data_IF_989839986851
#
_entry.id   IF_989839986851
#
_cell.length_a   1.000
_cell.length_b   1.000
_cell.length_c   1.000
_cell.angle_alpha   90.00
_cell.angle_beta   90.00
_cell.angle_gamma   90.00
#
_symmetry.space_group_name_H-M   'P 1'
#
loop_
_entity.id
_entity.type
_entity.pdbx_description
1 polymer ?
#
# COMPACT_ATOMS: atom_id res chain seq x y z
N UNK A 1 -9.67 77.82 81.40
CA UNK A 1 -9.09 78.22 79.66
C UNK A 1 -8.72 77.08 78.83
N UNK A 2 -10.13 76.80 78.30
CA UNK A 2 -10.11 75.31 77.51
C UNK A 2 -9.44 75.59 76.43
N UNK A 3 -8.28 74.23 76.04
CA UNK A 3 -7.88 73.99 74.73
C UNK A 3 -8.05 72.69 74.16
N UNK A 4 -9.25 72.63 73.54
CA UNK A 4 -9.86 71.04 72.84
C UNK A 4 -8.59 70.58 71.89
N UNK A 5 -7.50 69.91 71.92
CA UNK A 5 -7.30 69.13 70.92
C UNK A 5 -7.89 68.26 70.51
N UNK A 6 -7.90 68.69 69.18
CA UNK A 6 -8.39 68.32 67.85
C UNK A 6 -7.48 66.62 67.44
N UNK A 7 -7.95 65.53 67.86
CA UNK A 7 -7.87 64.46 67.65
C UNK A 7 -8.18 63.98 65.63
N UNK A 8 -6.73 64.52 65.33
CA UNK A 8 -6.58 64.00 63.32
C UNK A 8 -6.14 62.61 63.58
N UNK A 9 -7.10 62.11 63.24
CA UNK A 9 -7.26 60.58 62.37
C UNK A 9 -5.84 60.84 61.00
N UNK A 10 -5.28 60.15 61.23
CA UNK A 10 -4.06 59.52 59.66
C UNK A 10 -5.07 58.61 59.46
N UNK A 11 -4.85 59.24 58.04
CA UNK A 11 -5.52 58.64 57.08
C UNK A 11 -4.80 57.36 57.05
N UNK A 12 -5.15 56.00 56.47
CA UNK A 12 -4.39 54.86 56.64
C UNK A 12 -3.77 54.89 55.01
N UNK A 13 -2.25 54.16 55.36
CA UNK A 13 -0.77 54.64 54.49
C UNK A 13 -1.26 53.51 53.35
N UNK A 14 -2.26 54.15 52.10
CA UNK A 14 -2.37 53.16 51.00
C UNK A 14 -1.53 52.84 50.01
N UNK A 15 0.26 53.15 50.44
CA UNK A 15 1.05 53.16 49.38
C UNK A 15 1.55 51.57 49.61
N UNK A 16 0.66 50.76 50.32
CA UNK A 16 1.73 49.24 50.06
C UNK A 16 0.13 48.78 49.10
N UNK A 17 -0.92 49.03 49.26
CA UNK A 17 -2.19 48.38 48.92
C UNK A 17 -2.03 48.33 46.79
N UNK A 18 -1.69 49.55 46.39
CA UNK A 18 -1.22 50.13 45.26
C UNK A 18 -0.16 48.95 44.51
N UNK A 19 1.08 48.73 45.14
CA UNK A 19 2.23 47.66 44.76
C UNK A 19 1.48 46.29 44.48
N UNK A 20 0.95 45.88 45.74
CA UNK A 20 0.00 45.04 45.42
C UNK A 20 -0.94 44.13 44.02
N UNK A 21 -1.80 45.60 44.40
CA UNK A 21 -2.70 45.30 42.94
C UNK A 21 -1.83 45.25 41.96
N UNK A 22 -0.79 45.96 41.59
CA UNK A 22 0.25 46.19 40.27
C UNK A 22 0.73 45.06 40.25
N UNK A 23 0.90 44.18 41.44
CA UNK A 23 1.79 42.78 41.35
C UNK A 23 0.63 41.53 40.86
N UNK A 24 -0.64 41.68 41.45
CA UNK A 24 -1.82 40.52 40.85
C UNK A 24 -2.11 40.87 39.40
N UNK A 25 -2.32 42.39 39.01
CA UNK A 25 -2.36 42.52 37.39
C UNK A 25 -1.49 42.32 36.50
N UNK A 26 -0.27 42.40 37.14
CA UNK A 26 1.24 41.91 35.97
C UNK A 26 0.86 39.75 36.26
N UNK A 27 0.91 39.52 37.37
CA UNK A 27 0.51 38.17 37.46
C UNK A 27 -0.20 37.55 36.79
N UNK A 28 -1.66 38.21 36.63
CA UNK A 28 -2.90 38.03 35.87
C UNK A 28 -2.15 38.16 34.38
N UNK A 29 -1.56 39.10 33.90
CA UNK A 29 -1.19 39.19 32.46
C UNK A 29 -0.59 38.42 32.46
N UNK A 30 0.42 38.24 32.94
CA UNK A 30 1.48 37.05 32.71
C UNK A 30 0.76 35.56 32.40
N UNK A 31 -0.26 35.02 33.27
CA UNK A 31 -1.28 34.47 32.77
C UNK A 31 -1.90 34.05 31.55
N UNK A 32 -2.34 35.38 30.97
CA UNK A 32 -3.09 35.34 29.92
C UNK A 32 -1.91 35.33 28.50
N UNK A 33 -0.80 35.77 28.66
CA UNK A 33 0.15 35.93 27.76
C UNK A 33 0.79 34.25 27.58
N UNK A 34 0.44 34.02 28.75
CA UNK A 34 1.45 32.67 28.63
C UNK A 34 0.27 31.42 27.88
N UNK A 35 -1.27 31.38 28.38
CA UNK A 35 -2.22 30.66 27.50
C UNK A 35 -1.86 31.35 26.14
N UNK A 36 -2.35 32.63 25.92
CA UNK A 36 -2.15 33.00 24.59
C UNK A 36 -0.83 32.19 23.44
N UNK A 37 0.38 32.57 24.13
CA UNK A 37 1.51 31.76 23.58
C UNK A 37 1.54 30.76 23.16
N UNK A 38 1.19 29.65 24.34
CA UNK A 38 0.51 28.11 24.28
C UNK A 38 -0.33 27.96 22.87
N UNK A 39 -1.39 28.35 23.50
CA UNK A 39 -2.46 28.43 21.85
C UNK A 39 -2.19 28.73 20.34
N UNK A 40 -1.58 29.65 20.60
CA UNK A 40 -0.63 30.29 19.35
C UNK A 40 0.05 29.29 18.47
N UNK A 41 1.32 28.74 19.32
CA UNK A 41 2.26 27.41 18.96
C UNK A 41 1.49 26.17 18.55
N UNK A 42 0.00 26.06 19.04
CA UNK A 42 -0.26 24.61 18.78
C UNK A 42 -1.28 25.32 17.59
N UNK A 43 -1.87 26.48 17.61
CA UNK A 43 -2.71 26.72 16.47
C UNK A 43 -1.68 26.49 15.20
N UNK A 44 -0.26 27.09 15.24
CA UNK A 44 0.62 27.29 14.34
C UNK A 44 1.26 26.16 13.88
N UNK A 45 1.36 24.85 14.96
CA UNK A 45 1.92 23.50 14.80
C UNK A 45 0.85 22.98 13.87
N UNK A 46 -0.47 22.96 14.18
CA UNK A 46 -1.66 22.31 13.07
C UNK A 46 -2.14 23.31 11.76
N UNK A 47 -1.94 24.21 11.60
CA UNK A 47 -1.67 25.02 10.57
C UNK A 47 -1.27 24.35 9.57
N UNK A 48 0.43 24.34 10.04
CA UNK A 48 1.87 23.93 9.06
C UNK A 48 1.61 22.21 8.95
N UNK A 49 1.54 21.48 10.02
CA UNK A 49 1.18 20.48 9.68
C UNK A 49 -0.21 20.11 8.14
N UNK A 50 -0.91 20.60 8.91
CA UNK A 50 -2.57 21.27 7.63
C UNK A 50 -2.12 21.18 6.35
N UNK A 51 -0.95 22.16 5.83
CA UNK A 51 -0.42 22.52 5.18
C UNK A 51 0.44 21.30 4.26
N UNK A 52 1.21 20.96 4.81
CA UNK A 52 2.53 19.85 4.83
C UNK A 52 1.39 18.52 4.59
N UNK A 53 0.65 18.34 5.55
CA UNK A 53 -0.49 16.99 4.51
C UNK A 53 -1.24 17.12 3.56
N UNK A 54 -1.35 18.65 3.26
CA UNK A 54 -2.04 18.93 1.88
C UNK A 54 -1.40 18.82 0.75
N UNK A 55 0.31 18.71 1.03
CA UNK A 55 1.02 19.11 0.04
C UNK A 55 1.60 17.16 -0.41
N UNK A 56 1.59 16.55 0.74
CA UNK A 56 2.20 15.42 0.51
C UNK A 56 0.86 14.57 0.19
N UNK A 57 -0.54 15.35 0.41
CA UNK A 57 -1.91 14.72 -0.64
C UNK A 57 -1.52 14.44 -2.10
N UNK A 58 -1.10 15.99 -2.63
CA UNK A 58 -1.40 15.97 -4.21
C UNK A 58 -0.18 16.34 -4.76
N UNK A 59 0.89 15.54 -3.78
CA UNK A 59 2.12 14.46 -4.32
C UNK A 59 2.07 13.22 -4.75
N UNK A 60 1.17 12.44 -3.52
CA UNK A 60 0.78 11.25 -3.83
C UNK A 60 -0.47 11.43 -5.17
N UNK A 61 -1.25 11.97 -5.22
CA UNK A 61 -2.34 12.07 -6.55
C UNK A 61 -1.48 12.24 -7.82
N UNK A 62 -0.12 13.10 -7.59
CA UNK A 62 0.50 13.33 -8.98
C UNK A 62 0.95 12.35 -8.97
N UNK A 63 1.71 11.39 -8.03
CA UNK A 63 2.36 9.74 -8.57
C UNK A 63 0.92 9.09 -8.64
N UNK A 64 -0.10 9.07 -8.22
CA UNK A 64 -0.87 7.85 -8.93
C UNK A 64 -1.26 8.40 -10.70
N UNK A 65 -1.23 10.15 -10.93
CA UNK A 65 -1.57 10.34 -12.29
C UNK A 65 -0.12 9.90 -13.11
N UNK A 66 1.26 10.13 -12.92
CA UNK A 66 2.50 9.48 -13.63
C UNK A 66 1.87 8.09 -13.72
N UNK A 67 2.00 7.54 -12.77
CA UNK A 67 1.29 5.53 -13.03
C UNK A 67 0.62 5.55 -13.94
N UNK A 68 -0.86 5.75 -13.64
CA UNK A 68 -1.90 5.91 -14.96
C UNK A 68 -0.79 6.36 -16.51
N UNK A 69 -0.20 7.37 -16.59
CA UNK A 69 0.53 7.82 -17.81
C UNK A 69 1.55 6.37 -18.48
N UNK A 70 1.99 5.97 -17.49
CA UNK A 70 2.92 5.06 -17.37
C UNK A 70 2.16 3.64 -17.85
N UNK A 71 1.28 3.53 -17.57
CA UNK A 71 0.47 1.95 -17.69
C UNK A 71 -0.38 2.47 -19.60
N UNK A 72 -1.05 3.49 -19.45
CA UNK A 72 -1.21 3.88 -20.51
C UNK A 72 -0.54 4.17 -21.84
N UNK A 73 0.48 4.34 -21.51
CA UNK A 73 2.15 4.55 -22.80
C UNK A 73 2.39 2.78 -23.12
N UNK A 74 2.24 1.68 -21.78
CA UNK A 74 2.99 0.58 -22.07
C UNK A 74 1.70 -0.30 -22.81
N UNK A 75 0.31 -0.13 -22.33
CA UNK A 75 -0.65 -0.64 -23.40
C UNK A 75 -0.66 0.01 -24.74
N UNK A 76 -0.49 0.95 -24.85
CA UNK A 76 -0.34 1.68 -26.42
C UNK A 76 1.09 0.98 -27.05
N UNK A 77 2.50 1.00 -26.34
CA UNK A 77 3.23 0.43 -27.28
C UNK A 77 3.30 -0.77 -27.08
N UNK A 78 2.30 -1.60 -26.85
CA UNK A 78 2.05 -2.76 -27.15
C UNK A 78 1.28 -3.81 -28.63
N UNK A 79 1.31 -2.53 -29.31
CA UNK A 79 1.19 -2.81 -30.00
C UNK A 79 2.11 -2.59 -31.50
N UNK A 80 3.50 -3.02 -31.44
CA UNK A 80 4.43 -3.15 -32.08
C UNK A 80 5.63 -3.54 -31.99
N UNK A 81 5.89 -3.56 -30.57
CA UNK A 81 7.34 -4.34 -30.17
C UNK A 81 7.17 -5.59 -28.93
N UNK A 82 7.99 -6.49 -29.24
CA UNK A 82 8.06 -7.52 -27.78
C UNK A 82 9.38 -7.16 -27.32
N UNK A 83 10.03 -6.19 -27.55
CA UNK A 83 11.19 -5.33 -26.28
C UNK A 83 10.68 -4.30 -25.70
N UNK A 84 10.58 -4.10 -24.60
CA UNK A 84 10.10 -3.01 -23.52
C UNK A 84 12.04 -1.89 -24.01
N UNK A 85 12.06 -1.56 -25.11
CA UNK A 85 13.75 -0.85 -25.40
C UNK A 85 12.68 -0.36 -27.02
N UNK A 86 12.35 0.74 -27.25
CA UNK A 86 12.07 1.06 -28.53
C UNK A 86 13.68 1.15 -28.99
N UNK A 87 13.52 -0.18 -30.83
CA UNK A 87 14.84 0.77 -31.69
C UNK A 87 14.88 1.92 -31.79
N UNK A 88 15.90 2.62 -32.04
CA UNK A 88 15.94 3.97 -32.28
C UNK A 88 16.48 3.27 -34.30
N UNK A 89 15.50 3.83 -34.88
CA UNK A 89 15.10 3.38 -36.25
C UNK A 89 16.53 4.57 -36.83
N UNK A 90 17.86 3.68 -37.33
CA UNK A 90 19.10 3.91 -37.59
C UNK A 90 18.82 4.46 -39.28
N UNK A 91 18.31 5.83 -39.45
CA UNK A 91 18.28 6.34 -40.62
C UNK A 91 18.34 8.00 -40.44
N UNK A 92 19.56 8.21 -40.93
CA UNK A 92 19.41 9.89 -41.54
C UNK A 92 19.22 11.16 -40.71
N UNK A 93 20.23 11.63 -40.24
CA UNK A 93 21.21 12.44 -41.09
C UNK A 93 22.15 12.98 -40.40
N UNK A 94 23.36 13.15 -41.30
CA UNK A 94 24.31 13.44 -40.82
C UNK A 94 24.99 14.67 -40.82
N UNK A 95 24.74 15.50 -39.30
CA UNK A 95 25.47 16.17 -38.84
C UNK A 95 25.79 16.47 -37.11
N UNK A 96 27.46 16.41 -37.04
CA UNK A 96 28.07 15.58 -35.92
C UNK A 96 27.61 16.63 -34.81
N UNK A 97 26.71 15.82 -33.93
CA UNK A 97 26.82 16.63 -32.65
C UNK A 97 28.16 15.68 -32.08
N UNK A 98 28.84 16.50 -30.90
CA UNK A 98 29.73 15.89 -30.20
C UNK A 98 29.46 14.66 -29.50
N UNK A 99 30.02 13.55 -29.43
CA UNK A 99 30.06 12.16 -28.07
C UNK A 99 29.69 12.69 -26.97
N UNK A 100 30.41 14.02 -27.08
CA UNK A 100 30.59 14.36 -25.18
C UNK A 100 29.41 15.15 -25.16
N UNK A 101 28.62 15.38 -26.05
CA UNK A 101 26.93 16.51 -25.25
C UNK A 101 26.21 15.07 -25.39
N UNK A 102 26.19 13.46 -25.43
CA UNK A 102 25.06 12.94 -25.33
C UNK A 102 24.83 12.39 -24.04
N UNK A 103 25.78 12.43 -22.79
CA UNK A 103 25.56 12.67 -21.74
C UNK A 103 24.59 13.15 -20.99
N UNK A 104 23.74 14.04 -21.20
CA UNK A 104 22.69 14.62 -21.00
C UNK A 104 20.88 13.56 -21.33
N UNK A 105 21.05 12.92 -22.25
CA UNK A 105 20.28 12.08 -22.94
C UNK A 105 19.95 10.67 -22.51
N UNK A 106 20.70 10.29 -21.25
CA UNK A 106 20.64 9.04 -19.97
C UNK A 106 19.51 8.84 -19.18
N UNK A 107 18.57 9.53 -19.17
CA UNK A 107 17.43 9.00 -18.40
C UNK A 107 16.41 7.97 -19.56
N UNK A 108 17.05 6.79 -19.41
CA UNK A 108 16.74 5.82 -20.45
C UNK A 108 15.35 5.75 -19.56
N UNK A 109 14.41 5.67 -20.55
CA UNK A 109 13.04 5.67 -19.57
C UNK A 109 12.39 4.64 -19.49
N UNK A 110 12.81 4.80 -17.90
CA UNK A 110 12.47 2.85 -16.98
C UNK A 110 10.94 2.84 -17.21
N UNK A 111 11.10 1.72 -18.09
CA UNK A 111 9.23 1.26 -18.26
C UNK A 111 8.70 1.39 -16.83
N UNK A 112 7.65 1.60 -16.48
CA UNK A 112 6.93 1.17 -15.17
C UNK A 112 5.96 0.07 -15.55
N UNK A 113 6.34 -1.05 -14.43
CA UNK A 113 5.94 -2.49 -14.91
C UNK A 113 5.08 -2.79 -13.85
N UNK A 114 3.89 -3.16 -13.80
CA UNK A 114 3.27 -4.05 -12.78
C UNK A 114 3.99 -4.72 -12.00
N UNK A 115 3.97 -4.70 -10.88
CA UNK A 115 5.25 -6.08 -9.66
C UNK A 115 6.63 -5.38 -9.92
N UNK A 116 7.40 -4.64 -10.30
CA UNK A 116 7.98 -3.46 -10.10
C UNK A 116 8.66 -3.15 -9.10
N UNK A 117 9.08 -2.91 -8.86
CA UNK A 117 9.70 -2.19 -7.13
C UNK A 117 8.70 -0.79 -6.92
N UNK A 118 8.49 -0.21 -5.54
CA UNK A 118 8.00 0.76 -6.08
C UNK A 118 9.02 2.10 -6.62
N UNK A 119 8.91 2.72 -7.33
CA UNK A 119 9.29 3.59 -8.09
C UNK A 119 8.91 5.05 -7.54
N UNK A 120 10.39 5.52 -7.39
CA UNK A 120 10.48 6.49 -6.65
C UNK A 120 10.81 7.67 -7.57
N UNK A 121 10.19 9.16 -7.89
CA UNK A 121 10.56 10.61 -8.29
C UNK A 121 10.43 11.03 -7.73
N UNK A 122 10.95 12.51 -8.12
CA UNK A 122 10.59 14.06 -7.68
C UNK A 122 9.61 14.68 -8.21
N UNK A 123 8.85 15.93 -7.95
CA UNK A 123 8.01 16.51 -8.47
C UNK A 123 8.31 17.82 -7.66
N UNK A 124 9.19 18.99 -8.14
CA UNK A 124 9.18 19.82 -7.69
C UNK A 124 10.55 19.74 -6.04
N UNK A 125 9.46 20.39 -5.37
CA UNK A 125 10.19 19.98 -3.56
C UNK A 125 9.27 19.00 -3.13
N UNK A 126 8.69 18.03 -3.94
CA UNK A 126 8.09 17.04 -3.44
C UNK A 126 8.44 15.67 -3.63
N UNK A 127 8.37 14.67 -3.04
CA UNK A 127 8.81 13.16 -3.26
C UNK A 127 7.68 12.11 -3.03
N UNK A 128 7.96 11.58 -4.36
CA UNK A 128 6.48 10.59 -4.27
C UNK A 128 7.34 8.85 -4.82
N UNK A 129 6.39 7.79 -4.04
CA UNK A 129 7.01 6.64 -4.08
C UNK A 129 5.71 5.87 -4.42
N UNK A 130 5.65 5.17 -5.39
CA UNK A 130 4.78 4.72 -6.45
C UNK A 130 4.86 3.01 -6.63
N UNK A 131 3.73 2.12 -6.54
CA UNK A 131 3.61 0.68 -6.89
C UNK A 131 2.13 0.52 -7.34
N UNK A 132 2.81 -0.80 -8.41
CA UNK A 132 1.50 -0.92 -9.62
C UNK A 132 1.98 -2.39 -8.92
N UNK A 133 0.30 -2.72 -8.58
CA UNK A 133 0.01 -3.84 -8.74
C UNK A 133 -0.91 -4.72 -9.59
N UNK A 134 -0.48 -5.43 -9.59
CA UNK A 134 -1.28 -6.22 -10.68
C UNK A 134 -2.72 -7.20 -10.09
N UNK A 135 -3.59 -7.28 -10.13
CA UNK A 135 -4.81 -7.66 -9.36
C UNK A 135 -5.43 -8.59 -9.67
N UNK A 136 -4.89 -9.16 -10.95
CA UNK A 136 -5.19 -10.06 -11.76
C UNK A 136 -4.43 -11.64 -11.41
N UNK A 137 -3.37 -11.29 -10.64
CA UNK A 137 -2.40 -12.52 -9.86
C UNK A 137 -3.22 -12.86 -8.80
N UNK A 138 -4.54 -12.26 -7.66
CA UNK A 138 -5.31 -12.81 -6.94
C UNK A 138 -6.47 -13.14 -7.50
N UNK A 139 -7.38 -14.07 -7.08
CA UNK A 139 -8.67 -14.47 -7.15
C UNK A 139 -9.79 -13.83 -6.92
N UNK A 140 -10.72 -13.56 -8.14
CA UNK A 140 -12.13 -12.81 -7.40
C UNK A 140 -12.55 -13.69 -6.15
N UNK A 141 -12.84 -13.21 -5.51
CA UNK A 141 -13.32 -14.05 -3.65
C UNK A 141 -15.03 -14.22 -4.16
N UNK A 142 -15.57 -13.66 -4.63
CA UNK A 142 -17.46 -13.55 -4.72
C UNK A 142 -17.33 -14.52 -6.19
N UNK A 143 -16.45 -14.52 -6.87
CA UNK A 143 -16.42 -15.82 -7.96
C UNK A 143 -16.17 -17.32 -7.50
N UNK A 144 -15.05 -17.04 -6.78
CA UNK A 144 -14.47 -18.45 -6.07
C UNK A 144 -15.04 -18.77 -5.13
N UNK A 145 -16.25 -17.83 -4.01
CA UNK A 145 -17.32 -18.58 -2.97
C UNK A 145 -18.80 -18.86 -3.92
N UNK A 146 -18.79 -18.72 -4.92
CA UNK A 146 -20.02 -19.46 -5.84
C UNK A 146 -19.54 -20.43 -6.60
N UNK A 147 -18.43 -20.66 -6.39
CA UNK A 147 -18.09 -21.98 -7.21
C UNK A 147 -17.86 -23.06 -5.89
N UNK A 148 -17.41 -22.23 -4.80
CA UNK A 148 -17.30 -22.74 -3.66
C UNK A 148 -18.45 -23.42 -2.92
N UNK A 149 -19.66 -22.99 -3.10
CA UNK A 149 -20.79 -23.33 -2.51
C UNK A 149 -21.27 -24.82 -3.60
N UNK A 150 -20.73 -24.96 -4.59
CA UNK A 150 -21.18 -26.33 -5.36
C UNK A 150 -20.25 -26.91 -4.53
N UNK A 151 -18.74 -27.20 -4.22
CA UNK A 151 -18.30 -28.04 -4.00
C UNK A 151 -17.01 -27.40 -3.01
N UNK A 152 -17.59 -27.60 -1.81
CA UNK A 152 -16.71 -26.57 -0.67
C UNK A 152 -15.19 -27.03 -0.22
N UNK A 153 -15.10 -28.70 -0.98
CA UNK A 153 -14.28 -29.40 -0.84
C UNK A 153 -12.54 -28.40 -1.64
N UNK A 154 -13.15 -26.94 -2.71
CA UNK A 154 -12.43 -26.52 -3.45
C UNK A 154 -11.91 -25.52 -2.20
N UNK A 155 -12.63 -24.60 -1.50
CA UNK A 155 -12.38 -23.71 -0.10
C UNK A 155 -11.74 -24.19 0.29
N UNK A 156 -11.48 -25.44 0.67
CA UNK A 156 -10.95 -25.62 2.29
C UNK A 156 -9.56 -26.42 1.29
N UNK A 157 -9.42 -26.89 0.19
CA UNK A 157 -8.14 -27.58 -0.28
C UNK A 157 -7.40 -26.05 -0.70
N UNK A 158 -8.11 -24.94 -1.55
CA UNK A 158 -7.27 -23.78 -1.24
C UNK A 158 -7.04 -22.93 -0.24
N UNK A 159 -7.54 -22.94 0.30
CA UNK A 159 -7.52 -22.29 1.93
C UNK A 159 -5.93 -22.91 2.71
N UNK A 160 -6.22 -24.52 3.07
CA UNK A 160 -5.44 -25.44 3.22
C UNK A 160 -3.95 -25.37 2.20
N UNK A 161 -3.71 -25.15 1.24
CA UNK A 161 -2.36 -25.46 0.67
C UNK A 161 -2.02 -23.80 0.17
N UNK A 162 -2.65 -22.78 0.19
CA UNK A 162 -2.37 -21.01 -0.58
C UNK A 162 -2.27 -20.92 1.34
N UNK A 163 -3.35 -20.69 2.18
CA UNK A 163 -3.31 -20.01 3.96
C UNK A 163 -2.62 -20.65 4.47
N UNK A 164 -2.44 -21.88 4.40
CA UNK A 164 -2.02 -23.36 5.56
C UNK A 164 -3.34 -23.00 6.62
N UNK A 165 -4.09 -22.93 6.59
CA UNK A 165 -5.49 -23.17 7.17
C UNK A 165 -5.45 -24.85 7.48
N UNK A 166 -5.31 -25.10 8.26
CA UNK A 166 -5.83 -26.58 8.97
C UNK A 166 -6.45 -27.00 10.43
N UNK A 167 -7.39 -28.51 10.25
CA UNK A 167 -8.11 -28.93 10.71
C UNK A 167 -9.58 -28.06 11.16
N UNK A 168 -10.17 -27.84 12.53
CA UNK A 168 -11.07 -26.94 12.77
C UNK A 168 -11.34 -25.23 12.57
N UNK A 169 -9.77 -25.12 12.51
CA UNK A 169 -9.59 -23.44 12.09
C UNK A 169 -10.02 -23.29 10.63
N UNK A 170 -9.47 -24.22 9.65
CA UNK A 170 -10.01 -24.17 8.37
C UNK A 170 -11.44 -24.67 7.94
N UNK A 171 -11.91 -25.48 8.54
CA UNK A 171 -13.26 -25.63 8.57
C UNK A 171 -13.95 -24.47 9.02
N UNK A 172 -13.87 -24.00 10.11
CA UNK A 172 -14.45 -22.30 10.39
C UNK A 172 -14.58 -21.55 9.83
N UNK A 173 -12.96 -21.23 8.59
CA UNK A 173 -13.48 -20.25 8.25
C UNK A 173 -13.79 -20.63 6.44
N UNK A 174 -13.52 -21.61 6.13
CA UNK A 174 -14.40 -22.13 4.80
C UNK A 174 -15.46 -21.97 5.00
N UNK A 175 -16.11 -22.97 5.76
CA UNK A 175 -17.67 -22.54 6.15
C UNK A 175 -18.67 -21.71 6.28
N UNK A 176 -17.92 -20.54 6.79
CA UNK A 176 -18.33 -19.44 7.56
C UNK A 176 -18.33 -18.31 6.39
N UNK A 177 -17.03 -18.79 5.33
CA UNK A 177 -16.83 -17.59 4.30
C UNK A 177 -17.85 -17.74 3.17
N UNK A 178 -18.55 -19.12 2.83
CA UNK A 178 -19.45 -19.33 2.19
C UNK A 178 -20.95 -18.93 2.87
N UNK A 179 -21.42 -19.23 3.84
CA UNK A 179 -22.67 -18.52 4.70
C UNK A 179 -22.25 -17.21 4.43
N UNK A 180 -21.61 -16.44 4.88
CA UNK A 180 -21.10 -14.60 4.69
C UNK A 180 -21.50 -14.45 3.06
N UNK A 181 -21.28 -15.09 2.57
CA UNK A 181 -21.35 -14.85 1.30
C UNK A 181 -22.75 -14.91 0.52
N UNK A 182 -23.04 -16.10 0.54
CA UNK A 182 -24.48 -16.67 0.31
C UNK A 182 -25.91 -16.52 0.95
N UNK A 183 -26.87 -16.35 -0.18
CA UNK A 183 -28.28 -15.43 0.07
C UNK A 183 -29.12 -15.93 1.02
N UNK A 184 -29.02 -17.61 1.40
CA UNK A 184 -29.94 -18.34 2.02
C UNK A 184 -29.16 -18.35 3.66
N UNK A 185 -29.54 -18.96 4.29
CA UNK A 185 -29.40 -18.86 6.33
C UNK A 185 -29.44 -20.14 6.42
N UNK A 186 -28.76 -21.62 5.49
CA UNK A 186 -28.70 -23.00 5.84
C UNK A 186 -27.14 -22.75 6.78
N UNK A 187 -27.08 -23.11 7.35
CA UNK A 187 -25.36 -23.07 7.91
C UNK A 187 -25.29 -24.12 7.41
N UNK A 188 -23.54 -23.63 6.37
CA UNK A 188 -22.93 -24.93 5.93
C UNK A 188 -22.05 -25.72 6.67
N UNK A 189 -21.96 -27.13 6.58
CA UNK A 189 -21.24 -28.16 7.31
C UNK A 189 -21.53 -28.29 8.87
N UNK A 190 -20.31 -28.00 9.37
CA UNK A 190 -20.90 -28.05 11.13
C UNK A 190 -20.39 -27.20 11.88
N UNK A 191 -19.24 -26.20 11.32
CA UNK A 191 -18.72 -25.19 11.57
C UNK A 191 -19.16 -23.60 10.61
N UNK A 192 -19.90 -23.70 9.80
CA UNK A 192 -20.28 -22.62 9.59
C UNK A 192 -20.91 -21.06 10.51
N UNK A 193 -21.89 -20.52 9.41
CA UNK A 193 -22.25 -19.60 10.59
C UNK A 193 -23.26 -18.29 9.95
N UNK A 194 -24.16 -18.11 10.28
CA UNK A 194 -25.89 -17.63 9.56
C UNK A 194 -25.82 -16.14 10.63
N UNK A 195 -26.80 -15.73 10.25
CA UNK A 195 -27.29 -14.66 10.66
C UNK A 195 -27.59 -14.59 12.52
N UNK A 196 -28.17 -16.24 12.60
CA UNK A 196 -28.07 -16.51 14.13
C UNK A 196 -26.54 -16.46 14.98
N UNK A 197 -25.77 -17.16 14.53
CA UNK A 197 -24.52 -16.77 15.38
C UNK A 197 -24.23 -15.13 15.10
N UNK A 198 -24.15 -14.28 14.19
CA UNK A 198 -23.83 -12.94 14.00
C UNK A 198 -24.18 -12.04 15.13
N UNK A 199 -26.00 -12.28 15.14
CA UNK A 199 -26.95 -11.75 16.02
C UNK A 199 -26.52 -11.91 17.45
N UNK A 200 -26.06 -12.85 17.70
CA UNK A 200 -25.44 -13.41 19.27
C UNK A 200 -24.01 -12.46 19.60
N UNK A 201 -23.51 -12.27 18.31
CA UNK A 201 -21.87 -11.43 19.07
C UNK A 201 -22.54 -10.00 19.72
N UNK A 202 -21.43 -9.74 20.47
CA UNK A 202 -21.45 -8.17 21.15
C UNK A 202 -19.99 -7.60 20.92
N UNK A 203 -20.87 -6.46 20.25
CA UNK A 203 -22.22 -6.12 19.40
C UNK A 203 -22.46 -6.80 18.24
N UNK A 204 -23.99 -7.25 18.32
CA UNK A 204 -24.41 -7.93 17.13
C UNK A 204 -24.39 -7.14 16.04
N UNK A 205 -24.45 -7.97 14.59
CA UNK A 205 -24.42 -7.57 13.54
C UNK A 205 -24.95 -8.31 12.69
N UNK A 206 -25.69 -8.32 11.72
CA UNK A 206 -26.20 -9.20 10.95
C UNK A 206 -25.09 -9.72 9.47
N UNK A 207 -25.65 -10.81 9.36
CA UNK A 207 -24.83 -11.57 8.65
C UNK A 207 -25.40 -11.19 6.96
N UNK A 208 -23.81 -10.76 6.18
CA UNK A 208 -23.96 -10.04 5.04
C UNK A 208 -24.93 -10.42 3.73
N UNK A 209 -25.22 -11.80 3.72
CA UNK A 209 -25.64 -12.39 2.68
C UNK A 209 -25.84 -12.05 0.92
N UNK A 210 -24.46 -11.50 0.88
CA UNK A 210 -24.42 -10.95 -0.53
C UNK A 210 -22.81 -10.97 -0.86
N UNK A 211 -22.60 -10.45 -1.93
CA UNK A 211 -21.03 -10.06 -2.55
C UNK A 211 -20.40 -9.48 -1.64
N UNK A 212 -19.28 -9.72 -1.34
CA UNK A 212 -17.96 -8.71 -0.60
C UNK A 212 -17.86 -7.56 -1.19
N UNK A 213 -17.80 -6.48 -1.53
CA UNK A 213 -17.52 -4.85 -1.62
C UNK A 213 -16.11 -4.73 -1.62
N UNK A 214 -16.01 -4.86 -0.48
CA UNK A 214 -14.35 -5.11 -0.09
C UNK A 214 -14.07 -6.08 0.37
N UNK A 215 -12.68 -6.75 0.16
CA UNK A 215 -12.03 -7.67 0.80
C UNK A 215 -11.49 -7.81 1.89
N UNK A 216 -11.56 -6.58 3.02
CA UNK A 216 -11.71 -6.45 4.35
C UNK A 216 -12.83 -6.65 5.10
N UNK A 217 -14.21 -6.81 4.44
CA UNK A 217 -15.38 -7.52 4.81
C UNK A 217 -15.14 -9.20 5.44
N UNK A 218 -13.95 -9.73 4.98
CA UNK A 218 -13.51 -11.28 5.29
C UNK A 218 -13.19 -10.91 6.75
N UNK A 219 -12.50 -9.95 7.84
CA UNK A 219 -12.15 -9.56 8.93
C UNK A 219 -13.99 -9.94 10.17
N UNK A 220 -15.30 -9.45 9.28
CA UNK A 220 -16.24 -9.86 10.03
C UNK A 220 -16.64 -11.01 10.18
N UNK A 221 -15.56 -12.28 8.86
CA UNK A 221 -16.32 -13.88 8.94
C UNK A 221 -16.15 -14.45 10.37
N UNK A 222 -16.53 -15.20 11.17
CA UNK A 222 -16.37 -16.13 11.72
C UNK A 222 -15.18 -16.88 11.73
N UNK A 223 -14.00 -17.13 12.44
CA UNK A 223 -12.41 -17.81 12.60
C UNK A 223 -11.59 -16.89 11.70
N UNK A 224 -12.35 -15.69 10.88
CA UNK A 224 -11.04 -15.52 10.24
C UNK A 224 -10.38 -13.84 11.24
N UNK A 225 -9.28 -14.31 11.17
CA UNK A 225 -8.53 -13.18 12.30
C UNK A 225 -7.41 -12.53 11.46
N UNK A 226 -6.57 -11.43 12.26
CA UNK A 226 -5.83 -10.73 11.35
C UNK A 226 -4.97 -11.30 10.87
N UNK A 227 -3.88 -12.09 11.37
CA UNK A 227 -3.03 -13.10 11.37
C UNK A 227 -3.38 -13.63 9.92
N UNK A 228 -5.04 -14.33 9.89
CA UNK A 228 -5.74 -15.02 8.58
C UNK A 228 -5.40 -14.26 7.50
N UNK A 229 -5.80 -13.22 7.73
CA UNK A 229 -6.19 -11.82 6.58
C UNK A 229 -5.42 -11.54 6.15
N UNK A 230 -4.04 -10.48 7.27
CA UNK A 230 -2.99 -10.48 6.47
C UNK A 230 -1.84 -11.14 6.00
N UNK A 231 -1.95 -12.49 6.63
CA UNK A 231 -0.71 -13.40 6.96
C UNK A 231 0.31 -12.99 8.14
N UNK A 232 1.20 -14.11 8.39
CA UNK A 232 1.97 -13.96 9.28
C UNK A 232 2.96 -13.05 9.33
N UNK A 233 3.00 -12.71 7.87
CA UNK A 233 4.40 -11.70 7.68
C UNK A 233 4.27 -9.99 7.45
N UNK A 234 3.07 -9.48 7.44
CA UNK A 234 2.70 -8.18 7.17
C UNK A 234 2.14 -7.60 7.96
N UNK A 235 3.05 -6.09 8.30
CA UNK A 235 2.45 -4.95 8.11
C UNK A 235 3.17 -4.19 6.71
N UNK A 236 1.59 -4.11 6.45
CA UNK A 236 2.06 -3.22 4.81
C UNK A 236 2.47 -2.14 5.26
N UNK A 237 2.66 -1.09 6.57
CA UNK A 237 2.72 -0.24 6.82
C UNK A 237 4.77 -0.06 7.06
N UNK A 238 5.12 -1.62 7.39
CA UNK A 238 6.81 -1.53 7.45
C UNK A 238 7.56 -1.97 6.29
N UNK A 239 6.86 -2.59 4.85
CA UNK A 239 7.44 -2.51 3.71
C UNK A 239 7.44 -1.53 2.35
N UNK A 240 6.63 -0.30 2.79
CA UNK A 240 6.77 0.79 1.90
C UNK A 240 7.01 2.04 2.62
N UNK A 241 7.31 1.69 3.75
CA UNK A 241 8.15 3.23 4.46
C UNK A 241 9.79 3.00 4.17
N UNK A 242 9.95 3.89 3.43
CA UNK A 242 11.37 4.58 3.20
C UNK A 242 11.84 4.99 4.79
N UNK A 243 12.25 4.33 5.19
CA UNK A 243 13.42 4.74 6.39
C UNK A 243 13.73 6.13 6.17
N UNK A 244 13.66 7.16 7.23
CA UNK A 244 14.41 8.15 7.75
C UNK A 244 15.60 8.60 6.82
N UNK A 245 16.31 7.48 6.88
CA UNK A 245 17.55 7.09 6.06
C UNK A 245 17.70 7.22 5.07
N UNK A 246 16.84 6.42 4.39
CA UNK A 246 16.75 6.22 3.11
C UNK A 246 16.06 7.23 2.18
N UNK A 247 14.99 7.78 2.83
CA UNK A 247 14.46 9.17 2.53
C UNK A 247 15.34 10.21 2.23
N UNK A 248 16.60 10.30 3.40
CA UNK A 248 17.17 11.16 3.80
C UNK A 248 18.38 11.47 2.43
N UNK A 249 18.81 9.74 2.14
CA UNK A 249 19.84 9.52 1.04
C UNK A 249 19.15 10.07 -0.40
N UNK A 250 17.92 9.75 -0.38
CA UNK A 250 16.94 9.90 -2.16
C UNK A 250 17.14 11.51 -2.14
N UNK A 251 16.45 12.57 -0.90
CA UNK A 251 16.57 13.77 -1.18
C UNK A 251 17.91 14.45 -0.79
N UNK A 252 18.89 13.24 -0.79
CA UNK A 252 20.41 14.17 -1.05
C UNK A 252 21.00 14.10 -2.27
N UNK A 253 20.28 13.88 -3.26
CA UNK A 253 20.47 13.77 -4.47
C UNK A 253 21.67 12.30 -4.89
N UNK A 254 21.77 11.83 -4.01
CA UNK A 254 22.06 10.03 -3.87
C UNK A 254 21.16 9.44 -4.82
N UNK A 255 21.78 9.10 -6.37
CA UNK A 255 20.56 8.38 -6.69
C UNK A 255 21.01 6.64 -5.45
N UNK A 256 19.98 5.43 -5.37
CA UNK A 256 19.91 5.10 -5.05
C UNK A 256 20.85 3.66 -5.92
N UNK A 257 22.38 3.74 -5.12
CA UNK A 257 22.75 1.93 -5.58
C UNK A 257 22.34 0.98 -5.08
N UNK A 258 21.44 0.39 -6.64
CA UNK A 258 21.32 -0.87 -6.43
C UNK A 258 21.46 -2.10 -5.92
N UNK A 259 22.43 -1.85 -4.90
CA UNK A 259 23.07 -2.58 -4.23
C UNK A 259 22.77 -2.57 -2.58
N UNK A 260 21.79 -2.00 -2.50
CA UNK A 260 20.96 -1.56 -1.16
C UNK A 260 19.73 -2.62 -0.74
N UNK A 261 19.65 -3.42 -1.35
CA UNK A 261 19.12 -4.61 -1.21
C UNK A 261 20.28 -5.71 -0.09
N UNK A 262 21.42 -5.56 -0.20
CA UNK A 262 22.33 -6.15 1.10
C UNK A 262 22.08 -5.25 2.17
N UNK A 263 21.28 -5.55 2.95
CA UNK A 263 20.86 -5.21 4.17
C UNK A 263 21.40 -6.38 4.99
N UNK A 264 22.68 -6.27 5.19
CA UNK A 264 23.65 -7.19 6.25
C UNK A 264 22.23 -6.87 7.73
N UNK A 265 21.25 -6.55 7.37
CA UNK A 265 19.94 -6.96 8.81
C UNK A 265 19.96 -8.16 9.19
N UNK A 266 20.01 -8.63 10.18
CA UNK A 266 20.06 -9.38 11.69
C UNK A 266 18.67 -10.13 11.43
N UNK A 267 17.87 -10.40 10.16
CA UNK A 267 16.64 -10.74 9.52
C UNK A 267 17.45 -12.54 9.13
N UNK A 268 18.11 -13.17 10.48
CA UNK A 268 18.11 -14.51 10.20
C UNK A 268 17.44 -14.97 9.05
N UNK A 269 18.66 -15.78 8.22
CA UNK A 269 17.93 -17.05 7.25
C UNK A 269 16.49 -17.25 7.70
N UNK A 270 15.42 -16.98 7.34
CA UNK A 270 14.26 -18.18 7.93
C UNK A 270 14.36 -19.26 6.88
N UNK A 271 15.30 -20.25 7.35
CA UNK A 271 15.52 -21.86 7.41
C UNK A 271 14.31 -21.92 7.51
N UNK A 272 13.47 -22.61 6.27
CA UNK A 272 11.69 -23.26 6.35
C UNK A 272 10.58 -22.49 7.16
N UNK A 273 10.44 -21.94 6.07
CA UNK A 273 8.52 -21.37 6.04
C UNK A 273 8.30 -20.64 5.30
N UNK A 274 7.95 -21.13 3.98
CA UNK A 274 7.41 -20.38 2.55
C UNK A 274 6.51 -19.17 3.66
N UNK A 275 6.02 -18.18 3.29
CA UNK A 275 5.36 -17.06 4.11
C UNK A 275 3.81 -17.43 4.20
N UNK A 276 3.38 -17.64 5.17
CA UNK A 276 1.99 -18.25 5.25
C UNK A 276 0.78 -17.26 4.80
N UNK A 277 0.50 -17.12 3.50
CA UNK A 277 -0.71 -16.35 3.16
C UNK A 277 -1.92 -15.73 3.59
N UNK A 278 -1.89 -14.31 3.70
CA UNK A 278 -3.27 -13.90 3.89
C UNK A 278 -4.34 -14.11 2.95
N UNK A 279 -5.71 -13.83 3.07
CA UNK A 279 -6.55 -14.08 2.47
C UNK A 279 -6.77 -12.99 1.63
N UNK A 280 -5.78 -11.48 2.10
CA UNK A 280 -5.58 -10.04 0.93
C UNK A 280 -4.56 -10.57 -0.13
N UNK A 281 -3.84 -11.70 0.08
CA UNK A 281 -2.80 -11.84 -1.38
C UNK A 281 -3.53 -12.51 -1.92
N UNK A 282 -4.18 -13.66 -1.60
CA UNK A 282 -4.98 -14.71 -2.90
C UNK A 282 -6.34 -14.41 -3.57
N UNK A 283 -6.74 -13.60 -2.27
CA UNK A 283 -8.32 -13.17 -2.99
C UNK A 283 -8.31 -11.32 -3.43
N UNK A 284 -9.25 -11.04 -4.50
CA UNK A 284 -9.09 -10.12 -4.58
C UNK A 284 -10.96 -9.69 -5.18
N UNK A 285 -11.87 -8.56 -4.38
CA UNK A 285 -13.35 -8.07 -4.80
C UNK A 285 -13.19 -7.66 -6.83
N UNK A 286 -11.89 -7.06 -6.68
CA UNK A 286 -11.97 -6.47 -8.02
C UNK A 286 -11.03 -7.31 -9.33
N UNK A 287 -10.59 -8.24 -9.05
CA UNK A 287 -10.12 -9.47 -10.01
C UNK A 287 -10.65 -10.00 -10.86
N UNK A 288 -10.45 -10.13 -12.19
CA UNK A 288 -11.20 -10.78 -12.93
C UNK A 288 -11.22 -12.28 -13.21
N UNK A 289 -9.85 -13.06 -12.63
CA UNK A 289 -9.63 -14.07 -12.67
C UNK A 289 -10.59 -15.27 -11.46
N UNK A 290 -10.57 -16.27 -12.37
CA UNK A 290 -11.41 -17.26 -11.07
C UNK A 290 -10.68 -17.95 -11.03
N UNK A 291 -9.14 -18.46 -10.92
CA UNK A 291 -8.29 -19.39 -10.87
C UNK A 291 -6.88 -18.39 -10.37
N UNK A 292 -5.89 -19.09 -9.27
CA UNK A 292 -4.99 -18.58 -8.96
C UNK A 292 -3.88 -19.14 -9.51
N UNK A 293 -3.83 -17.80 -10.47
CA UNK A 293 -2.22 -18.06 -11.71
C UNK A 293 -1.52 -16.33 -11.49
N UNK A 294 -0.28 -16.57 -10.85
CA UNK A 294 0.64 -15.36 -10.75
C UNK A 294 0.76 -15.04 -12.34
N UNK A 295 0.87 -14.17 -12.68
CA UNK A 295 1.09 -13.75 -13.86
C UNK A 295 2.89 -13.20 -14.09
N UNK A 296 4.17 -14.10 -14.39
CA UNK A 296 5.21 -13.88 -13.89
C UNK A 296 5.71 -12.79 -15.01
N UNK A 297 5.39 -12.09 -15.92
CA UNK A 297 5.78 -10.62 -15.87
C UNK A 297 4.78 -9.39 -15.35
N UNK A 298 4.20 -9.57 -14.47
CA UNK A 298 3.61 -8.10 -13.45
C UNK A 298 3.33 -8.70 -11.88
N UNK A 299 3.73 -9.54 -11.69
CA UNK A 299 3.53 -10.45 -10.20
C UNK A 299 4.32 -9.38 -9.36
N UNK A 300 3.87 -9.12 -8.25
CA UNK A 300 5.34 -8.05 -7.72
C UNK A 300 6.32 -8.97 -7.07
N UNK A 301 7.33 -8.80 -6.41
CA UNK A 301 8.40 -9.68 -5.24
C UNK A 301 7.44 -10.82 -4.74
N UNK A 302 6.90 -10.14 -3.77
CA UNK A 302 6.34 -11.22 -2.82
C UNK A 302 4.81 -11.86 -3.42
N UNK A 303 4.25 -11.69 -4.79
CA UNK A 303 3.47 -12.52 -5.53
C UNK A 303 4.07 -13.83 -5.92
N UNK A 304 5.34 -13.29 -6.38
CA UNK A 304 6.19 -14.62 -6.55
C UNK A 304 6.38 -15.64 -5.66
N UNK A 305 6.99 -14.68 -4.83
CA UNK A 305 7.11 -15.54 -3.37
C UNK A 305 6.32 -16.41 -2.93
N UNK A 306 5.10 -16.67 -3.25
CA UNK A 306 3.64 -17.36 -3.25
C UNK A 306 3.48 -18.51 -3.83
N UNK A 307 4.86 -18.48 -5.16
CA UNK A 307 5.14 -20.16 -5.44
C UNK A 307 5.53 -20.77 -4.38
N UNK A 308 4.91 -21.80 -4.67
CA UNK A 308 5.61 -23.07 -3.86
C UNK A 308 7.11 -23.47 -4.46
N UNK A 309 8.07 -23.55 -3.66
CA UNK A 309 9.19 -23.92 -4.30
C UNK A 309 10.17 -22.94 -4.43
N UNK A 310 9.41 -21.38 -4.75
CA UNK A 310 10.30 -20.20 -4.85
C UNK A 310 11.13 -19.66 -3.88
N UNK A 311 12.24 -19.31 -4.47
CA UNK A 311 12.88 -18.85 -3.28
C UNK A 311 13.32 -17.37 -3.68
N UNK A 312 14.11 -16.57 -2.65
CA UNK A 312 14.05 -15.57 -3.08
C UNK A 312 15.08 -14.65 -4.31
N UNK A 313 15.95 -15.86 -4.62
CA UNK A 313 16.82 -15.90 -5.87
C UNK A 313 16.46 -15.85 -6.96
N UNK A 314 15.51 -16.52 -7.59
CA UNK A 314 15.08 -16.93 -8.24
C UNK A 314 13.74 -15.87 -8.49
N UNK A 315 13.36 -15.43 -7.23
CA UNK A 315 12.15 -13.88 -7.63
C UNK A 315 13.24 -12.89 -8.00
N UNK A 316 13.69 -12.13 -7.41
CA UNK A 316 14.44 -11.69 -8.01
C UNK A 316 15.11 -11.40 -9.49
N UNK A 317 15.52 -12.62 -9.88
CA UNK A 317 15.84 -12.76 -11.21
C UNK A 317 14.99 -12.72 -12.00
N UNK A 318 13.78 -13.15 -11.39
CA UNK A 318 12.84 -13.19 -12.37
C UNK A 318 12.74 -11.94 -12.60
N UNK A 319 12.22 -10.66 -12.05
CA UNK A 319 12.13 -9.81 -11.87
C UNK A 319 13.08 -8.61 -13.05
N UNK A 320 14.21 -9.50 -12.28
CA UNK A 320 15.09 -8.58 -13.53
C UNK A 320 15.73 -8.95 -14.65
N UNK A 321 15.21 -10.06 -15.16
CA UNK A 321 14.91 -10.69 -16.51
C UNK A 321 13.84 -10.25 -17.12
N UNK A 322 12.48 -9.96 -16.74
CA UNK A 322 11.59 -9.18 -17.40
C UNK A 322 11.90 -7.26 -17.29
N UNK A 323 12.29 -6.59 -16.75
CA UNK A 323 12.65 -5.38 -17.02
C UNK A 323 13.24 -5.42 -18.57
N UNK A 324 14.15 -6.54 -18.70
CA UNK A 324 15.15 -6.36 -19.86
C UNK A 324 14.14 -7.17 -20.89
N UNK A 325 13.49 -8.22 -20.98
CA UNK A 325 13.05 -8.80 -21.44
C UNK A 325 11.90 -9.35 -21.42
N UNK A 326 10.54 -9.00 -21.32
CA UNK A 326 9.19 -9.97 -21.06
C UNK A 326 9.69 -11.93 -21.38
N UNK A 327 8.72 -12.23 -20.51
CA UNK A 327 8.61 -13.41 -20.79
C UNK A 327 7.54 -14.03 -21.41
N UNK A 328 7.65 -14.67 -22.76
CA UNK A 328 6.95 -14.89 -23.95
C UNK A 328 5.89 -15.92 -23.82
N UNK A 329 6.81 -17.66 -23.22
CA UNK A 329 5.97 -18.50 -22.84
C UNK A 329 6.73 -19.19 -21.27
N UNK A 330 5.75 -20.15 -21.08
CA UNK A 330 6.30 -20.72 -19.92
C UNK A 330 7.67 -21.59 -19.55
N UNK A 331 7.70 -21.33 -21.23
CA UNK A 331 8.89 -22.19 -21.46
C UNK A 331 10.33 -21.09 -21.99
N UNK A 332 10.20 -20.05 -21.84
CA UNK A 332 10.97 -19.54 -22.73
C UNK A 332 11.74 -18.58 -21.05
N UNK A 333 13.32 -19.17 -21.02
CA UNK A 333 13.89 -19.07 -19.68
C UNK A 333 13.92 -19.34 -18.33
N UNK A 334 12.57 -19.87 -18.14
CA UNK A 334 11.79 -20.11 -16.72
C UNK A 334 12.08 -21.61 -16.08
N UNK A 335 12.31 -22.45 -16.94
CA UNK A 335 12.63 -23.66 -16.77
C UNK A 335 14.59 -23.51 -16.57
N UNK A 336 15.13 -22.45 -16.19
CA UNK A 336 15.88 -22.37 -15.89
C UNK A 336 16.52 -22.33 -14.02
N UNK A 337 15.20 -21.24 -13.68
CA UNK A 337 15.24 -21.18 -12.39
C UNK A 337 14.74 -22.16 -11.05
N UNK A 338 14.97 -22.22 -10.59
CA UNK A 338 15.14 -23.40 -9.20
C UNK A 338 13.46 -23.80 -8.87
N UNK A 339 13.17 -25.29 -9.00
CA UNK A 339 11.62 -25.56 -8.86
C UNK A 339 11.05 -25.27 -9.44
N UNK A 340 11.16 -25.03 -10.68
CA UNK A 340 10.60 -24.92 -11.60
C UNK A 340 9.50 -25.85 -12.03
N UNK A 341 9.60 -27.16 -11.52
CA UNK A 341 8.63 -28.12 -12.23
C UNK A 341 7.76 -28.12 -10.82
N UNK A 342 7.89 -27.58 -9.83
CA UNK A 342 6.51 -27.31 -8.80
C UNK A 342 5.69 -26.15 -9.10
N UNK A 343 6.52 -24.77 -9.44
CA UNK A 343 5.45 -23.90 -9.33
C UNK A 343 5.03 -23.56 -11.36
N UNK A 344 5.32 -24.49 -12.32
CA UNK A 344 4.83 -23.89 -13.44
C UNK A 344 3.44 -24.13 -13.85
N UNK A 345 2.83 -24.46 -13.41
CA UNK A 345 1.72 -24.74 -13.38
C UNK A 345 0.70 -23.72 -12.67
N UNK A 346 1.33 -22.63 -11.85
CA UNK A 346 0.56 -21.95 -10.85
C UNK A 346 0.66 -20.33 -11.65
N UNK A 347 1.50 -20.68 -13.42
CA UNK A 347 1.89 -19.36 -13.62
C UNK A 347 1.14 -19.23 -14.80
N UNK A 348 0.84 -18.26 -15.31
CA UNK A 348 0.41 -17.35 -16.48
C UNK A 348 1.69 -16.87 -17.27
N UNK A 349 1.72 -16.55 -18.09
CA UNK A 349 2.60 -15.64 -18.71
C UNK A 349 1.76 -14.87 -19.83
N UNK A 350 1.58 -13.80 -19.32
CA UNK A 350 1.03 -12.38 -20.02
C UNK A 350 1.43 -11.54 -19.94
N UNK A 351 1.26 -10.51 -21.84
CA UNK A 351 1.66 -9.25 -21.09
C UNK A 351 1.25 -8.35 -20.37
N UNK A 352 1.63 -7.50 -19.30
CA UNK A 352 1.44 -6.87 -18.59
C UNK A 352 0.23 -5.87 -19.38
N UNK A 353 -0.65 -5.19 -18.66
CA UNK A 353 -2.10 -4.31 -19.45
C UNK A 353 -2.61 -4.88 -20.62
N UNK A 354 -3.02 -5.91 -20.63
CA UNK A 354 -3.96 -6.80 -21.57
C UNK A 354 -5.47 -6.81 -20.65
N UNK A 355 -5.93 -5.62 -20.54
CA UNK A 355 -7.60 -5.27 -20.20
C UNK A 355 -7.60 -6.17 -18.58
N UNK A 356 -6.57 -5.22 -17.58
CA UNK A 356 -6.66 -5.89 -16.67
C UNK A 356 -7.02 -4.89 -15.21
N UNK A 357 -7.27 -5.41 -14.13
CA UNK A 357 -7.38 -4.37 -12.80
C UNK A 357 -6.02 -4.13 -12.25
N UNK A 358 -5.23 -2.73 -11.70
CA UNK A 358 -4.28 -2.55 -11.15
C UNK A 358 -5.00 -2.02 -9.99
N UNK A 359 -4.41 -1.90 -9.05
CA UNK A 359 -4.17 -0.97 -7.65
C UNK A 359 -2.51 -0.50 -7.66
N UNK A 360 -2.48 0.99 -7.94
CA UNK A 360 -1.41 2.04 -7.42
C UNK A 360 -1.80 2.36 -6.32
N UNK A 361 -0.24 1.84 -5.72
CA UNK A 361 -0.56 2.57 -4.14
C UNK A 361 0.75 4.07 -4.25
N UNK A 362 0.04 5.63 -3.85
CA UNK A 362 1.17 5.99 -3.96
C UNK A 362 1.31 7.10 -2.89
N UNK A 363 2.66 7.01 -2.34
CA UNK A 363 2.78 7.68 -0.96
C UNK A 363 3.53 9.04 -1.67
N UNK A 364 2.99 9.99 -1.18
CA UNK A 364 3.96 11.61 -1.11
C UNK A 364 4.04 12.03 0.10
N UNK A 365 4.90 12.68 0.11
CA UNK A 365 5.88 13.47 1.19
C UNK A 365 5.69 14.66 1.21
N UNK A 366 6.01 16.02 2.69
CA UNK A 366 6.54 16.73 2.70
C UNK A 366 7.42 17.03 1.69
N UNK A 367 8.01 18.02 1.79
CA UNK A 367 9.30 18.35 1.55
C UNK A 367 10.03 18.14 2.78
N UNK A 368 10.15 18.36 3.70
CA UNK A 368 11.11 17.67 5.01
C UNK A 368 11.13 16.37 5.02
N UNK A 369 10.17 15.65 4.44
CA UNK A 369 9.60 14.29 4.55
C UNK A 369 8.39 13.56 5.89
N UNK A 370 8.90 14.97 6.80
CA UNK A 370 8.34 14.22 8.32
C UNK A 370 6.60 13.45 7.89
N UNK A 371 5.55 14.49 6.92
CA UNK A 371 4.58 14.02 6.99
C UNK A 371 4.40 13.06 5.22
N UNK A 372 3.76 12.41 5.76
CA UNK A 372 3.21 11.74 4.04
C UNK A 372 1.41 11.13 4.11
N UNK A 373 1.56 11.24 3.06
CA UNK A 373 0.04 10.57 2.23
C UNK A 373 -0.03 9.67 1.66
N UNK A 374 -0.34 8.55 1.77
CA UNK A 374 -0.98 7.36 0.73
C UNK A 374 -2.36 7.13 -0.01
N UNK A 375 -2.39 7.27 -1.21
CA UNK A 375 -3.22 6.94 -2.20
C UNK A 375 -3.23 5.38 -2.31
N UNK A 376 -4.35 4.71 -2.42
CA UNK A 376 -4.97 3.92 -3.19
C UNK A 376 -5.96 3.70 -3.96
N UNK A 377 -5.48 3.65 -5.26
CA UNK A 377 -6.17 4.01 -6.65
C UNK A 377 -6.49 2.51 -7.29
N UNK A 378 -7.59 1.68 -7.56
CA UNK A 378 -8.23 1.01 -8.11
C UNK A 378 -8.94 1.20 -9.70
N UNK A 379 -8.31 0.47 -10.55
CA UNK A 379 -8.17 0.83 -11.87
C UNK A 379 -8.30 -0.33 -12.87
N UNK A 380 -9.48 -0.10 -14.16
CA UNK A 380 -9.36 -1.11 -15.27
C UNK A 380 -8.58 -0.11 -16.30
N UNK A 381 -7.53 -0.69 -16.89
CA UNK A 381 -6.88 -0.82 -18.24
C UNK A 381 -7.60 -1.15 -19.02
N UNK A 382 -8.37 -0.91 -20.02
CA UNK A 382 -8.90 -1.50 -21.34
C UNK A 382 -8.70 -0.45 -22.73
N UNK A 383 -7.60 -0.48 -23.83
CA UNK A 383 -7.58 -0.05 -24.78
C UNK A 383 -7.42 0.90 -24.99
N UNK A 384 -6.27 1.83 -24.49
CA UNK A 384 -5.98 3.22 -24.26
C UNK A 384 -6.77 3.87 -23.55
N UNK A 385 -7.88 2.99 -22.56
CA UNK A 385 -8.75 3.72 -21.69
C UNK A 385 -8.46 3.43 -20.12
N UNK A 386 -8.46 3.81 -19.01
CA UNK A 386 -7.66 4.07 -18.04
C UNK A 386 -9.28 4.40 -17.10
N UNK A 387 -10.08 3.85 -16.18
CA UNK A 387 -11.00 3.91 -15.61
C UNK A 387 -10.93 4.28 -14.05
N UNK A 388 -11.06 4.52 -13.32
CA UNK A 388 -10.96 4.35 -11.26
C UNK A 388 -12.06 4.10 -11.02
N UNK A 389 -11.63 2.94 -10.58
CA UNK A 389 -12.80 1.59 -9.80
C UNK A 389 -13.24 2.02 -8.39
N UNK A 390 -12.11 2.88 -7.99
CA UNK A 390 -11.74 3.15 -6.17
C UNK A 390 -10.89 4.18 -5.82
N UNK A 391 -11.25 4.89 -5.12
CA UNK A 391 -9.56 6.27 -4.46
C UNK A 391 -9.98 6.05 -3.23
N UNK A 392 -9.38 5.49 -2.59
CA UNK A 392 -8.90 5.95 -0.68
C UNK A 392 -7.69 6.55 -0.66
N UNK A 393 -7.60 7.52 0.48
CA UNK A 393 -6.71 8.26 1.14
C UNK A 393 -6.48 7.12 2.54
N UNK A 394 -5.62 6.70 2.39
CA UNK A 394 -5.02 6.43 3.92
C UNK A 394 -4.03 7.83 4.84
N UNK A 395 -4.74 8.14 5.83
CA UNK A 395 -3.62 9.10 6.46
C UNK A 395 -4.60 9.81 7.09
#
# INVERSE_FOLDING_TARGET
MGILRTNRSGLPDERGIALLLVLWVIVFLAFICAEFSWTMRTETATAVNFKEGSQAYYAAEAGVNRAIIELLRVSASSRGSTRAVPERDAGMDGSGENPDDADDVYDELQLWLAGGGPYRFELGDFYCEVSIIDESNKVNINSFLNQSKKDPTRLKAFLGSQVGLEGEELDTVADSLIDWWDKDSNVTGLSGAEEDYYASLDPPYPCRNADLPVIEDCLLVRGVTERIFYGQGRRMEERIALSPDELEQFMSGGGFDDELIDGEDGFGDPGLMAPRLGLADVFSVTSSSTSFQVNINSASYEQLMLLPGMDSQSAREIIAERAVRLFESPTDRLPQFANYEVWKNMIKVQRPFAQNTYTIVSRGFSRDGRISRTIRCSLLVSNSKCIISDWRTDG
#
